data_IF_999581836052
#
_entry.id   IF_999581836052
#
_cell.length_a   1.000
_cell.length_b   1.000
_cell.length_c   1.000
_cell.angle_alpha   90.00
_cell.angle_beta   90.00
_cell.angle_gamma   90.00
#
_symmetry.space_group_name_H-M   'P 1'
#
loop_
_entity.id
_entity.type
_entity.pdbx_description
1 polymer ?
#
# COMPACT_ATOMS: atom_id res chain seq x y z
N UNK A 1 0.44 36.81 -15.34
CA UNK A 1 -0.99 36.01 -15.06
C UNK A 1 0.01 34.21 -14.69
N UNK A 2 0.89 34.10 -13.84
CA UNK A 2 1.10 32.77 -13.20
C UNK A 2 0.05 32.15 -12.76
N UNK A 3 0.15 30.84 -13.36
CA UNK A 3 -0.72 29.41 -13.00
C UNK A 3 0.61 29.07 -12.04
N UNK A 4 0.63 29.01 -10.70
CA UNK A 4 1.14 28.13 -10.12
C UNK A 4 1.03 26.70 -10.12
N UNK A 5 1.65 26.03 -10.55
CA UNK A 5 1.53 24.45 -10.69
C UNK A 5 1.60 23.95 -9.18
N UNK A 6 0.64 23.44 -8.57
CA UNK A 6 0.35 22.95 -7.17
C UNK A 6 1.95 22.13 -7.09
N UNK A 7 2.78 22.73 -5.92
CA UNK A 7 3.61 21.58 -5.39
C UNK A 7 2.72 20.45 -5.05
N UNK A 8 3.20 19.44 -5.85
CA UNK A 8 2.76 18.02 -5.77
C UNK A 8 3.83 17.58 -4.52
N UNK A 9 3.65 17.94 -3.12
CA UNK A 9 4.35 17.30 -2.32
C UNK A 9 3.52 15.92 -2.37
N UNK A 10 4.24 14.78 -2.96
CA UNK A 10 3.53 13.40 -3.35
C UNK A 10 4.56 12.94 -1.86
N UNK A 11 3.70 12.53 -1.12
CA UNK A 11 4.63 11.60 0.06
C UNK A 11 5.38 10.61 0.08
N UNK A 12 6.36 10.51 -0.50
CA UNK A 12 7.97 10.11 -1.07
C UNK A 12 8.08 9.29 -0.19
N UNK A 13 8.02 9.53 0.81
CA UNK A 13 8.39 9.27 2.35
C UNK A 13 8.22 7.76 2.58
N UNK A 14 6.90 7.26 2.37
CA UNK A 14 6.49 6.06 3.05
C UNK A 14 6.25 4.83 2.20
N UNK A 15 6.42 4.85 0.56
CA UNK A 15 6.42 3.99 -0.60
C UNK A 15 8.09 3.52 -0.17
N UNK A 16 9.08 3.74 0.11
CA UNK A 16 10.23 2.98 0.06
C UNK A 16 10.86 2.83 1.43
N UNK A 17 9.87 2.34 2.35
CA UNK A 17 9.83 1.32 3.65
C UNK A 17 9.63 0.02 3.56
N UNK A 18 9.94 -0.92 3.79
CA UNK A 18 9.56 -2.25 3.60
C UNK A 18 8.15 -1.98 4.67
N UNK A 19 7.23 -2.73 4.37
CA UNK A 19 6.03 -2.85 5.32
C UNK A 19 6.03 -3.49 6.50
N UNK A 20 5.96 -2.84 7.14
CA UNK A 20 5.82 -3.45 8.87
C UNK A 20 4.75 -4.80 8.70
N UNK A 21 5.03 -5.60 9.97
CA UNK A 21 3.82 -6.94 10.34
C UNK A 21 2.98 -6.16 11.00
N UNK A 22 2.67 -4.46 11.53
CA UNK A 22 1.98 -3.81 11.83
C UNK A 22 0.84 -3.51 10.67
N UNK A 23 1.92 -3.09 9.92
CA UNK A 23 0.79 -2.68 8.68
C UNK A 23 0.10 -3.75 7.86
N UNK A 24 0.87 -4.84 8.22
CA UNK A 24 -0.41 -6.10 6.95
C UNK A 24 -1.07 -6.44 8.07
N UNK A 25 -0.99 -6.62 9.59
CA UNK A 25 -2.13 -7.26 10.33
C UNK A 25 -2.89 -5.83 10.66
N UNK A 26 -2.85 -4.94 10.09
CA UNK A 26 -3.81 -3.58 10.34
C UNK A 26 -4.47 -3.77 9.09
N UNK A 27 -4.31 -3.96 7.62
CA UNK A 27 -3.92 -4.89 6.68
C UNK A 27 -5.82 -5.99 6.62
N UNK A 28 -4.75 -6.78 7.30
CA UNK A 28 -5.37 -8.10 7.37
C UNK A 28 -7.08 -8.52 8.05
N UNK A 29 -6.86 -7.15 9.66
CA UNK A 29 -8.10 -6.85 10.07
C UNK A 29 -9.13 -6.49 9.24
N UNK A 30 -8.67 -5.62 8.69
CA UNK A 30 -9.48 -4.24 7.60
C UNK A 30 -10.39 -5.40 6.70
N UNK A 31 -9.38 -5.94 5.55
CA UNK A 31 -10.07 -7.06 5.25
C UNK A 31 -10.45 -8.38 6.03
N UNK A 32 -10.64 -8.64 7.02
CA UNK A 32 -11.84 -9.34 7.72
C UNK A 32 -12.91 -8.08 7.62
N UNK A 33 -13.29 -7.22 7.98
CA UNK A 33 -14.45 -6.39 8.17
C UNK A 33 -15.04 -6.18 6.62
N UNK A 34 -14.13 -5.74 5.62
CA UNK A 34 -14.90 -5.63 4.05
C UNK A 34 -15.32 -7.49 3.88
N UNK A 35 -14.68 -8.48 4.27
CA UNK A 35 -15.30 -9.03 3.75
C UNK A 35 -16.78 -9.88 4.60
N UNK A 36 -16.91 -9.42 5.91
CA UNK A 36 -18.10 -9.63 6.75
C UNK A 36 -18.77 -8.55 6.59
N UNK A 37 -18.61 -7.75 5.93
CA UNK A 37 -19.78 -6.33 5.05
C UNK A 37 -20.10 -7.05 3.66
N UNK A 38 -19.08 -7.93 3.12
CA UNK A 38 -19.75 -8.88 2.02
C UNK A 38 -20.49 -7.58 1.21
N UNK A 39 -21.79 -7.96 0.45
CA UNK A 39 -22.14 -7.02 -0.99
C UNK A 39 -22.81 -5.54 -0.06
N UNK A 40 -22.64 -5.57 0.91
CA UNK A 40 -23.21 -4.09 2.29
C UNK A 40 -22.17 -3.40 2.16
N UNK A 41 -21.03 -3.50 1.87
CA UNK A 41 -19.43 -2.35 1.96
C UNK A 41 -19.86 -1.76 0.98
N UNK A 42 -19.99 -0.40 1.23
CA UNK A 42 -19.56 0.68 0.58
C UNK A 42 -18.62 0.98 -0.53
N UNK A 43 -18.99 0.76 -1.93
CA UNK A 43 -18.07 1.09 -3.11
C UNK A 43 -16.94 2.12 -3.13
N UNK A 44 -17.26 3.12 -2.81
CA UNK A 44 -16.10 3.65 -2.57
C UNK A 44 -15.32 3.43 -1.34
N UNK A 45 -15.66 2.69 0.22
CA UNK A 45 -14.68 2.30 1.04
C UNK A 45 -14.00 0.53 0.21
N UNK A 46 -14.77 0.14 -0.61
CA UNK A 46 -14.62 -0.84 -1.00
C UNK A 46 -13.43 -0.57 -2.26
N UNK A 47 -13.60 0.49 -2.82
CA UNK A 47 -12.18 0.98 -4.17
C UNK A 47 -10.94 1.28 -3.73
N UNK A 48 -11.10 2.06 -2.01
CA UNK A 48 -10.35 2.60 -1.27
C UNK A 48 -9.25 1.71 -0.87
N UNK A 49 -10.01 0.30 -0.57
CA UNK A 49 -9.06 -1.00 0.69
C UNK A 49 -8.75 -1.20 -0.84
N UNK A 50 -9.42 -1.46 -2.56
CA UNK A 50 -8.24 -2.56 -3.51
C UNK A 50 -7.17 -1.37 -3.64
N UNK A 51 -7.05 -0.06 -3.93
CA UNK A 51 -6.25 0.84 -4.00
C UNK A 51 -5.10 0.67 -2.87
N UNK A 52 -5.22 0.65 -1.57
CA UNK A 52 -4.37 0.71 -0.56
C UNK A 52 -3.59 -0.93 -0.89
N UNK A 53 -4.43 -2.09 -1.38
CA UNK A 53 -4.16 -3.23 -1.41
C UNK A 53 -2.67 -3.11 -2.71
N UNK A 54 -3.47 -2.84 -3.40
CA UNK A 54 -2.34 -2.66 -4.89
C UNK A 54 -1.11 -2.21 -4.29
N UNK A 55 -1.43 -1.00 -3.96
CA UNK A 55 0.18 -0.15 -3.09
C UNK A 55 0.88 -1.00 -1.93
N UNK A 56 0.16 -1.89 -1.34
CA UNK A 56 1.12 -2.78 0.12
C UNK A 56 1.63 -3.72 -0.89
N UNK A 57 1.13 -4.56 -2.01
CA UNK A 57 1.46 -5.70 -2.63
C UNK A 57 2.89 -5.28 -3.69
N UNK A 58 2.87 -3.91 -4.22
CA UNK A 58 3.88 -3.10 -4.89
C UNK A 58 5.15 -3.20 -3.84
N UNK A 59 4.37 -2.21 -2.76
CA UNK A 59 5.54 -2.31 -1.39
C UNK A 59 6.83 -3.96 -1.28
N UNK A 60 5.51 -4.78 -0.75
CA UNK A 60 5.99 -6.13 -0.77
C UNK A 60 7.37 -6.84 -1.94
N UNK A 61 6.72 -6.58 -2.81
CA UNK A 61 7.10 -7.01 -4.38
C UNK A 61 8.73 -5.97 -4.29
N UNK A 62 8.52 -5.06 -4.63
CA UNK A 62 9.87 -3.74 -4.08
C UNK A 62 11.10 -4.40 -3.56
N UNK A 63 10.64 -4.70 -2.42
CA UNK A 63 11.52 -5.03 -1.02
C UNK A 63 12.02 -6.94 -1.15
N UNK A 64 11.39 -7.53 -1.56
CA UNK A 64 11.32 -8.91 -1.67
C UNK A 64 12.52 -9.02 -3.48
N UNK A 65 12.23 -8.46 -4.21
CA UNK A 65 13.39 -8.24 -5.46
C UNK A 65 14.40 -7.52 -4.80
N UNK A 66 14.31 -6.93 -3.69
CA UNK A 66 15.87 -5.92 -3.16
C UNK A 66 16.70 -6.91 -2.63
N UNK A 67 15.83 -7.84 -2.09
CA UNK A 67 16.45 -8.96 -0.71
C UNK A 67 17.28 -9.90 -2.10
N UNK A 68 16.55 -10.61 -2.49
CA UNK A 68 17.15 -11.74 -3.66
C UNK A 68 18.56 -10.70 -4.31
N UNK A 69 18.79 -9.92 -5.05
CA UNK A 69 19.50 -8.95 -5.71
C UNK A 69 20.85 -8.80 -4.49
N UNK A 70 20.75 -8.41 -3.07
CA UNK A 70 21.53 -8.22 -2.10
C UNK A 70 22.38 -9.80 -1.61
N UNK A 71 21.33 -10.69 -1.48
CA UNK A 71 21.51 -11.87 -1.25
C UNK A 71 22.72 -12.99 -2.27
N UNK A 72 22.57 -12.77 -3.21
CA UNK A 72 23.53 -13.41 -3.90
C UNK A 72 25.57 -13.50 -3.61
N UNK A 73 25.55 -12.86 -2.78
CA UNK A 73 27.10 -13.10 -2.66
C UNK A 73 27.55 -13.77 -1.10
N UNK A 74 27.73 -14.86 -0.97
CA UNK A 74 27.65 -15.93 -0.19
C UNK A 74 27.76 -17.43 -0.75
#
# INVERSE_FOLDING_TARGET
METALASTDRPAGRTDQPPTVREIAAFAARLRAVAAAGPDVDPAERAAFLADKAALLARIHHHANRHDRNGGDR
#
